data_IF_298938248508
#
_entry.id   IF_298938248508
#
_cell.length_a   1.000
_cell.length_b   1.000
_cell.length_c   1.000
_cell.angle_alpha   90.00
_cell.angle_beta   90.00
_cell.angle_gamma   90.00
#
_symmetry.space_group_name_H-M   'P 1'
#
loop_
_entity.id
_entity.type
_entity.pdbx_description
1 polymer ?
#
# COMPACT_ATOMS: atom_id res chain seq x y z
N UNK A 1 6.97 10.91 9.04
CA UNK A 1 6.83 9.61 8.77
C UNK A 1 8.04 9.46 9.50
N UNK A 2 9.31 10.09 10.20
CA UNK A 2 9.86 10.13 10.87
C UNK A 2 9.61 9.77 12.94
N UNK A 3 9.05 9.95 13.18
CA UNK A 3 8.48 9.70 14.72
C UNK A 3 7.28 8.65 14.86
N UNK A 4 6.61 8.00 13.84
CA UNK A 4 5.72 6.70 14.09
C UNK A 4 6.46 5.94 13.11
N UNK A 5 5.81 4.37 13.69
CA UNK A 5 6.22 2.95 12.83
C UNK A 5 5.57 2.80 12.17
N UNK A 6 4.31 3.45 11.74
CA UNK A 6 3.00 3.19 10.78
C UNK A 6 2.62 4.65 10.30
N UNK A 7 2.73 4.08 8.91
CA UNK A 7 1.69 5.15 8.00
C UNK A 7 0.62 4.85 7.33
N UNK A 8 -0.23 5.41 7.24
CA UNK A 8 -1.61 5.49 6.57
C UNK A 8 -1.60 6.36 5.63
N UNK A 9 -1.75 6.17 4.20
CA UNK A 9 -1.46 7.51 3.23
C UNK A 9 -3.32 7.23 2.36
N UNK A 10 -4.11 7.77 2.82
CA UNK A 10 -5.11 7.67 2.07
C UNK A 10 -5.34 9.46 1.06
N UNK A 11 -5.04 9.31 -0.10
CA UNK A 11 -4.91 10.13 -0.69
C UNK A 11 -4.76 9.98 -2.14
N UNK A 12 -4.99 10.60 -3.86
CA UNK A 12 -4.10 10.23 -4.66
C UNK A 12 -2.63 10.13 -4.85
N UNK A 13 -2.66 8.84 -5.39
CA UNK A 13 -1.29 8.68 -6.09
C UNK A 13 -1.08 8.81 -7.75
N UNK A 14 -0.31 9.36 -8.07
CA UNK A 14 0.47 9.07 -9.51
C UNK A 14 1.26 8.48 -9.67
N UNK A 15 0.96 7.63 -10.91
CA UNK A 15 1.80 6.78 -11.98
C UNK A 15 2.56 7.55 -12.62
N UNK A 16 3.77 7.60 -12.74
CA UNK A 16 4.29 8.31 -14.43
C UNK A 16 4.91 7.63 -14.54
N UNK A 17 4.47 7.39 -16.16
CA UNK A 17 4.65 6.30 -17.54
C UNK A 17 6.25 6.41 -17.80
N UNK A 18 6.76 7.69 -18.01
CA UNK A 18 7.63 7.89 -18.77
C UNK A 18 9.07 8.40 -17.49
N UNK A 19 8.37 8.67 -16.38
CA UNK A 19 9.60 8.56 -15.49
C UNK A 19 9.08 7.88 -14.13
N UNK A 20 9.37 6.73 -13.61
CA UNK A 20 8.62 5.98 -12.22
C UNK A 20 8.84 6.86 -11.14
N UNK A 21 10.44 7.56 -11.51
CA UNK A 21 10.53 8.26 -9.63
C UNK A 21 10.14 9.26 -9.29
N UNK A 22 8.81 10.07 -10.19
CA UNK A 22 8.02 10.93 -10.29
C UNK A 22 6.86 10.43 -9.89
N UNK A 23 6.46 9.43 -9.51
CA UNK A 23 5.37 8.60 -8.88
C UNK A 23 5.14 9.09 -8.02
N UNK A 24 4.27 9.19 -7.27
CA UNK A 24 3.98 9.74 -5.57
C UNK A 24 2.43 10.00 -5.09
N UNK A 25 2.77 10.44 -4.21
CA UNK A 25 1.43 10.76 -3.30
C UNK A 25 0.94 12.13 -3.31
N UNK A 26 -0.15 12.56 -3.91
CA UNK A 26 -0.46 14.06 -3.68
C UNK A 26 -0.90 14.20 -2.27
N UNK A 27 -0.05 15.04 -1.53
CA UNK A 27 -0.10 15.70 -0.07
C UNK A 27 -0.66 17.55 -0.25
N UNK A 28 -1.43 17.95 0.83
CA UNK A 28 -1.52 18.85 0.86
C UNK A 28 -1.09 20.28 0.75
N UNK A 29 0.20 19.93 -0.08
CA UNK A 29 1.60 21.14 0.45
C UNK A 29 2.61 20.40 -0.93
N UNK A 30 2.08 19.74 -1.68
CA UNK A 30 2.72 19.20 -2.45
C UNK A 30 2.68 17.74 -3.28
N UNK A 31 3.61 17.09 -3.88
CA UNK A 31 3.58 15.82 -3.89
C UNK A 31 4.63 14.97 -3.73
N UNK A 32 4.61 14.12 -2.70
CA UNK A 32 5.56 13.32 -2.38
C UNK A 32 5.75 12.13 -3.04
N UNK A 33 6.79 12.65 -3.82
CA UNK A 33 7.73 11.42 -5.26
C UNK A 33 8.64 10.57 -4.74
N UNK A 34 8.41 9.37 -5.55
CA UNK A 34 9.31 8.31 -4.82
C UNK A 34 11.06 8.47 -5.06
N UNK A 35 11.59 9.29 -5.77
CA UNK A 35 13.05 10.00 -5.98
C UNK A 35 12.60 10.15 -4.34
N UNK A 36 12.11 11.46 -3.52
CA UNK A 36 12.05 11.74 -2.53
C UNK A 36 11.55 10.50 -1.30
N UNK A 37 10.93 9.68 -1.54
CA UNK A 37 10.82 8.22 -0.14
C UNK A 37 12.39 7.40 -0.22
N UNK A 38 12.07 6.90 -1.55
CA UNK A 38 13.85 6.27 -1.78
C UNK A 38 14.81 6.95 -1.15
N UNK A 39 15.27 8.40 -0.93
CA UNK A 39 16.20 8.99 -0.47
C UNK A 39 16.13 9.52 0.84
N UNK A 40 15.16 8.47 1.67
CA UNK A 40 14.75 8.42 3.19
C UNK A 40 15.69 6.90 3.78
N UNK A 41 16.17 7.02 4.88
CA UNK A 41 16.58 5.51 5.48
C UNK A 41 16.25 5.94 6.72
N UNK A 42 14.72 5.38 6.85
CA UNK A 42 13.92 4.97 8.00
C UNK A 42 14.91 3.33 8.94
N UNK A 43 15.06 3.82 10.25
CA UNK A 43 15.52 2.19 11.00
C UNK A 43 14.31 1.63 11.83
N UNK A 44 13.68 0.69 11.39
CA UNK A 44 12.53 -0.19 12.41
C UNK A 44 11.05 0.23 11.95
N UNK A 45 11.03 0.96 10.91
CA UNK A 45 9.64 1.03 10.64
C UNK A 45 9.04 -0.40 10.34
N UNK A 46 7.36 0.17 10.45
CA UNK A 46 6.61 -1.42 10.85
C UNK A 46 5.92 -1.02 9.63
N UNK A 47 4.72 -0.88 9.28
CA UNK A 47 3.79 -1.16 8.62
C UNK A 47 3.49 0.26 7.57
N UNK A 48 3.53 0.19 6.18
CA UNK A 48 2.65 1.56 5.03
C UNK A 48 1.92 1.41 4.53
N UNK A 49 0.88 1.67 5.07
CA UNK A 49 -0.65 1.20 4.14
C UNK A 49 -0.83 2.64 3.45
N UNK A 50 -1.26 1.96 2.18
CA UNK A 50 -1.08 2.77 0.93
C UNK A 50 -2.28 2.79 0.23
N UNK A 51 -3.60 3.52 1.00
CA UNK A 51 -5.09 3.76 0.71
C UNK A 51 -4.77 4.46 -0.49
N UNK A 52 -4.66 3.66 -1.71
CA UNK A 52 -4.60 4.79 -2.93
C UNK A 52 -4.51 4.01 -4.19
N UNK A 53 -4.89 4.59 -5.44
CA UNK A 53 -4.97 3.68 -6.27
C UNK A 53 -3.18 3.79 -6.90
N UNK A 54 -3.21 2.19 -7.45
CA UNK A 54 -2.36 1.98 -8.74
C UNK A 54 -0.84 2.41 -8.30
N UNK A 55 -1.02 1.69 -6.13
CA UNK A 55 0.68 1.93 -5.63
C UNK A 55 1.40 0.79 -5.60
N UNK A 56 1.12 -0.10 -6.42
CA UNK A 56 1.75 -1.40 -6.97
C UNK A 56 1.45 -1.89 -7.99
N UNK A 57 1.03 -1.08 -9.61
CA UNK A 57 1.25 -1.17 -10.60
C UNK A 57 2.18 -1.84 -11.11
N UNK A 58 3.49 -1.12 -10.83
CA UNK A 58 4.70 -1.32 -11.85
C UNK A 58 4.80 -0.62 -13.00
N UNK A 59 5.93 -0.46 -13.52
CA UNK A 59 6.06 0.48 -14.87
C UNK A 59 6.14 -0.41 -15.85
N UNK A 60 5.50 0.12 -17.01
CA UNK A 60 5.35 -0.83 -18.30
C UNK A 60 6.60 -1.10 -19.19
N UNK A 61 7.27 -0.30 -18.67
CA UNK A 61 8.60 -0.02 -19.87
C UNK A 61 9.59 -1.03 -19.02
N UNK A 62 9.58 -1.15 -17.49
CA UNK A 62 10.44 -1.73 -16.96
C UNK A 62 9.75 -2.75 -15.62
N UNK A 63 8.65 -3.66 -16.27
CA UNK A 63 7.99 -4.49 -15.86
C UNK A 63 8.77 -5.38 -14.86
N UNK A 64 10.18 -5.79 -14.84
CA UNK A 64 10.80 -6.62 -13.89
C UNK A 64 12.09 -5.43 -13.08
N UNK A 65 11.96 -4.15 -13.18
CA UNK A 65 12.13 -3.46 -12.42
C UNK A 65 10.86 -3.03 -11.41
N UNK A 66 11.09 -3.58 -10.10
CA UNK A 66 9.99 -3.13 -9.05
C UNK A 66 10.14 -1.58 -8.49
N UNK A 67 9.89 -1.14 -9.62
CA UNK A 67 9.83 0.42 -9.33
C UNK A 67 8.54 1.37 -9.29
N UNK A 68 7.87 0.97 -8.01
CA UNK A 68 6.63 1.64 -7.57
C UNK A 68 6.61 1.74 -6.29
N UNK A 69 5.51 2.49 -6.17
CA UNK A 69 5.60 3.34 -4.60
C UNK A 69 5.54 2.25 -3.37
N UNK A 70 5.26 1.18 -3.97
CA UNK A 70 4.99 -0.12 -2.15
C UNK A 70 6.87 0.13 -2.14
N UNK A 71 7.35 -0.65 -3.40
CA UNK A 71 9.03 -0.71 -3.28
C UNK A 71 9.55 0.23 -2.71
N UNK A 72 9.14 1.75 -3.33
CA UNK A 72 9.84 2.95 -2.14
C UNK A 72 9.56 2.70 -1.11
N UNK A 73 8.77 2.64 -0.38
CA UNK A 73 8.22 2.46 1.08
C UNK A 73 9.35 1.32 1.59
N UNK A 74 9.60 0.35 1.10
CA UNK A 74 10.40 -0.75 1.82
C UNK A 74 11.78 -0.21 1.04
N UNK A 75 12.04 0.17 0.51
CA UNK A 75 13.40 0.87 0.03
C UNK A 75 13.42 1.73 1.69
N UNK A 76 12.57 2.89 1.49
CA UNK A 76 12.86 3.64 3.13
C UNK A 76 12.70 2.93 4.24
N UNK A 77 12.61 1.67 4.52
CA UNK A 77 13.01 0.77 5.57
C UNK A 77 11.38 0.50 6.39
N UNK A 78 10.39 0.81 5.75
CA UNK A 78 9.22 0.09 6.01
C UNK A 78 9.49 -1.20 5.85
N UNK A 79 8.89 -1.99 6.80
CA UNK A 79 9.28 -4.28 7.20
C UNK A 79 7.73 -4.96 5.65
N UNK A 80 6.85 -3.75 6.17
CA UNK A 80 5.65 -4.31 5.63
C UNK A 80 4.99 -3.13 4.83
N UNK A 81 4.50 -3.24 3.54
CA UNK A 81 3.47 -2.52 2.60
C UNK A 81 1.66 -3.08 2.17
N UNK A 82 1.67 -2.56 2.14
CA UNK A 82 -0.01 -2.63 1.88
C UNK A 82 -0.45 -1.88 0.54
N UNK A 83 -0.80 -2.12 -0.44
CA UNK A 83 -1.11 -1.23 -1.51
C UNK A 83 -2.09 -1.60 -2.58
N UNK A 84 -2.57 -1.09 -3.76
CA UNK A 84 -3.51 -1.86 -5.20
C UNK A 84 -2.60 -1.69 -6.20
N UNK A 85 -2.82 -3.01 -6.72
CA UNK A 85 -1.97 -2.86 -8.13
C UNK A 85 -3.27 -2.54 -9.28
N UNK A 86 -4.42 -1.49 -9.20
CA UNK A 86 -4.68 -1.06 -10.05
C UNK A 86 -5.91 0.01 -9.22
N UNK A 87 -6.97 0.53 -9.79
CA UNK A 87 -7.77 1.24 -8.95
C UNK A 87 -8.67 0.49 -8.43
N UNK A 88 -8.63 1.18 -6.66
CA UNK A 88 -9.65 0.28 -5.90
C UNK A 88 -11.32 1.35 -6.05
N UNK A 89 -12.30 0.57 -5.02
CA UNK A 89 -13.11 1.04 -5.53
C UNK A 89 -13.81 2.21 -3.84
N UNK A 90 -14.16 3.59 -3.91
CA UNK A 90 -13.83 4.33 -2.82
C UNK A 90 -14.73 3.69 -1.87
N UNK A 91 -15.81 2.56 -1.83
CA UNK A 91 -16.13 1.85 -0.81
C UNK A 91 -15.95 0.94 -0.11
N UNK A 92 -14.97 0.38 -0.94
CA UNK A 92 -14.47 -0.97 -0.15
C UNK A 92 -12.95 -0.50 -0.28
N UNK A 93 -12.18 0.87 -0.64
CA UNK A 93 -10.91 1.18 0.23
C UNK A 93 -10.94 1.31 1.79
N UNK A 94 -11.73 1.94 2.19
CA UNK A 94 -12.20 1.73 3.73
C UNK A 94 -12.54 0.86 4.48
N UNK A 95 -13.50 -0.18 3.92
CA UNK A 95 -14.20 -1.76 4.31
C UNK A 95 -12.44 -2.76 4.88
N UNK A 96 -11.58 -2.49 3.60
CA UNK A 96 -11.04 -3.07 3.52
C UNK A 96 -9.98 -2.68 4.42
N UNK A 97 -9.47 -1.44 4.52
CA UNK A 97 -8.66 -0.83 5.53
C UNK A 97 -9.01 -0.94 6.98
N UNK A 98 -10.46 -0.84 7.54
CA UNK A 98 -10.93 -0.72 8.73
C UNK A 98 -10.91 -2.82 9.32
N UNK A 99 -10.63 -3.46 8.22
CA UNK A 99 -10.83 -4.83 8.85
C UNK A 99 -9.39 -5.16 8.56
N UNK A 100 -8.23 -4.53 8.17
CA UNK A 100 -7.35 -4.92 8.26
C UNK A 100 -6.53 -3.95 9.71
N UNK A 101 -6.95 -3.22 9.94
CA UNK A 101 -6.46 -2.52 11.16
C UNK A 101 -7.19 -2.70 12.55
N UNK A 102 -8.35 -3.58 12.38
CA UNK A 102 -9.51 -4.31 13.17
C UNK A 102 -8.62 -5.68 13.35
N UNK A 103 -8.04 -6.10 13.00
CA UNK A 103 -7.33 -7.13 12.64
C UNK A 103 -5.79 -6.86 13.47
N UNK A 104 -5.22 -6.13 13.28
CA UNK A 104 -3.76 -5.67 13.62
C UNK A 104 -3.86 -5.34 14.70
N UNK A 105 -4.69 -4.44 15.42
CA UNK A 105 -5.02 -3.42 17.01
C UNK A 105 -5.60 -4.66 17.74
N UNK A 106 -5.66 -6.27 17.58
CA UNK A 106 -6.36 -6.91 18.55
C UNK A 106 -5.41 -7.11 19.56
N UNK A 107 -4.20 -7.48 18.92
CA UNK A 107 -3.06 -7.97 20.16
C UNK A 107 -2.09 -6.48 19.94
N UNK A 108 -2.19 -5.37 19.29
CA UNK A 108 -1.33 -4.11 19.46
C UNK A 108 0.20 -4.08 18.89
N UNK A 109 0.25 -5.16 18.28
CA UNK A 109 1.53 -5.90 17.71
C UNK A 109 1.32 -6.32 16.54
N UNK A 110 2.21 -5.55 15.25
CA UNK A 110 2.49 -5.68 14.32
C UNK A 110 3.60 -6.60 13.98
N UNK A 111 3.81 -7.92 14.39
CA UNK A 111 5.30 -8.94 14.16
C UNK A 111 4.77 -9.50 12.59
N UNK A 112 6.08 -9.97 12.64
CA UNK A 112 6.44 -10.49 10.90
C UNK A 112 4.85 -11.04 10.55
N UNK A 113 4.46 -11.08 9.62
CA UNK A 113 3.72 -11.68 8.59
C UNK A 113 2.09 -11.13 8.85
N UNK A 114 1.92 -10.62 10.13
CA UNK A 114 0.49 -9.94 10.69
C UNK A 114 -0.08 -8.81 9.66
N UNK A 115 0.18 -8.43 9.04
CA UNK A 115 -0.15 -7.22 7.78
C UNK A 115 -0.50 -7.79 6.28
N UNK A 116 0.19 -9.32 5.88
CA UNK A 116 -0.40 -9.74 5.09
C UNK A 116 -1.58 -11.05 5.42
N UNK A 117 -1.05 -11.38 6.83
CA UNK A 117 -2.40 -12.27 7.27
C UNK A 117 -3.91 -11.20 7.61
N UNK A 118 -3.46 -10.25 8.11
CA UNK A 118 -5.24 -9.06 8.27
C UNK A 118 -5.39 -8.87 6.82
N UNK A 119 -4.61 -8.82 5.54
CA UNK A 119 -4.83 -8.07 4.38
C UNK A 119 -5.62 -9.54 3.94
N UNK A 120 -4.79 -10.72 3.88
CA UNK A 120 -5.83 -11.68 3.15
C UNK A 120 -7.14 -12.23 3.83
N UNK A 121 -7.51 -12.01 4.85
CA UNK A 121 -8.90 -11.68 5.71
C UNK A 121 -9.51 -11.01 5.58
N UNK A 122 -9.51 -9.29 5.49
CA UNK A 122 -10.12 -8.05 4.80
C UNK A 122 -10.42 -8.95 3.31
N UNK A 123 -9.85 -9.05 1.92
CA UNK A 123 -9.65 -9.54 1.41
C UNK A 123 -10.72 -10.96 0.98
N UNK A 124 -10.65 -11.49 2.12
CA UNK A 124 -12.07 -12.86 1.91
C UNK A 124 -13.49 -12.03 2.19
N UNK A 125 -13.13 -11.70 3.15
CA UNK A 125 -14.52 -9.86 3.62
C UNK A 125 -15.16 -9.33 2.79
N UNK A 126 -14.44 -8.89 2.19
CA UNK A 126 -14.75 -8.05 0.81
C UNK A 126 -15.35 -9.00 0.11
N UNK A 127 -14.84 -10.23 -0.82
CA UNK A 127 -15.08 -11.28 -1.78
C UNK A 127 -16.02 -11.88 -1.43
N UNK A 128 -16.21 -12.05 -0.63
CA UNK A 128 -17.63 -12.83 0.19
C UNK A 128 -19.22 -11.53 -0.15
N UNK A 129 -18.46 -10.20 0.32
CA UNK A 129 -19.81 -9.15 0.38
C UNK A 129 -19.76 -9.06 -1.31
N UNK A 130 -19.38 -8.68 -1.96
CA UNK A 130 -19.32 -8.17 -3.21
C UNK A 130 -19.33 -9.74 -4.23
N UNK A 131 -19.07 -10.58 -3.86
CA UNK A 131 -18.85 -11.88 -4.96
C UNK A 131 -18.03 -12.57 -5.83
N UNK A 132 -17.57 -13.37 -5.85
CA UNK A 132 -16.72 -14.26 -6.11
C UNK A 132 -16.71 -13.22 -7.92
N UNK A 133 -17.14 -13.16 -8.53
CA UNK A 133 -17.46 -12.45 -9.93
C UNK A 133 -16.97 -11.17 -9.98
N UNK A 134 -16.70 -10.25 -9.11
CA UNK A 134 -16.29 -9.10 -8.91
C UNK A 134 -14.71 -9.07 -8.45
N UNK A 135 -14.17 -10.08 -9.30
CA UNK A 135 -12.54 -9.87 -8.94
C UNK A 135 -11.78 -8.65 -9.53
N UNK A 136 -12.59 -7.45 -9.92
CA UNK A 136 -12.05 -6.41 -10.07
C UNK A 136 -11.85 -5.52 -8.88
N UNK A 137 -12.73 -5.69 -7.94
CA UNK A 137 -12.86 -5.17 -6.57
C UNK A 137 -11.94 -5.73 -5.49
N UNK A 138 -11.80 -6.95 -5.45
CA UNK A 138 -10.68 -7.77 -4.49
C UNK A 138 -9.54 -7.90 -4.60
N UNK A 139 -9.40 -8.29 -5.80
CA UNK A 139 -7.83 -8.83 -5.78
C UNK A 139 -6.40 -7.41 -6.20
N UNK A 140 -7.73 -6.71 -6.82
CA UNK A 140 -6.31 -5.33 -6.64
C UNK A 140 -5.17 -5.18 -5.27
N UNK A 141 -5.73 -5.52 -4.39
CA UNK A 141 -4.96 -5.63 -2.95
C UNK A 141 -3.78 -6.09 -2.96
N UNK A 142 -2.71 -5.98 -2.66
CA UNK A 142 -1.42 -6.84 -2.74
C UNK A 142 -0.28 -6.64 -1.08
N UNK A 143 0.03 -7.16 -0.76
CA UNK A 143 0.88 -7.30 0.53
C UNK A 143 2.64 -7.56 -0.03
N UNK A 144 3.49 -6.87 0.21
CA UNK A 144 4.80 -7.17 0.40
C UNK A 144 5.50 -6.71 1.49
N UNK A 145 6.69 -7.13 1.37
CA UNK A 145 7.59 -7.53 2.72
C UNK A 145 7.21 -8.48 4.35
N UNK A 146 8.07 -8.58 5.14
CA UNK A 146 7.77 -9.19 6.06
C UNK A 146 6.35 -9.52 6.78
#
# INVERSE_FOLDING_TARGET
>A
MDEYDWVHLACHAHQNVDDATKSGFYLHDGMLDLSAISQRSFSNKGLAYLSACKTATGDEKLPDEAIHLASGMLMAGYRSVIGSMWSVMDNDAPHVADRVYARLMKDGKVDNGEAGRALHYAVAELREKVGEKEYGRWVPYIHFGS
#
